data_IF_109193844500
#
_entry.id   IF_109193844500
#
_cell.length_a   1.000
_cell.length_b   1.000
_cell.length_c   1.000
_cell.angle_alpha   90.00
_cell.angle_beta   90.00
_cell.angle_gamma   90.00
#
_symmetry.space_group_name_H-M   'P 1'
#
loop_
_entity.id
_entity.type
_entity.pdbx_description
1 polymer ?
#
# COMPACT_ATOMS: atom_id res chain seq x y z
N UNK A 1 5.34 -12.25 -13.43
CA UNK A 1 5.39 -10.95 -13.83
C UNK A 1 5.84 -10.78 -12.06
N UNK A 2 6.74 -10.36 -11.83
CA UNK A 2 7.20 -10.04 -10.27
C UNK A 2 6.30 -9.07 -9.36
N UNK A 3 5.71 -8.91 -8.74
CA UNK A 3 5.05 -8.19 -8.09
C UNK A 3 4.93 -8.34 -6.31
N UNK A 4 5.27 -7.10 -5.64
CA UNK A 4 5.26 -7.11 -4.21
C UNK A 4 4.42 -6.31 -3.82
N UNK A 5 4.07 -6.05 -2.78
CA UNK A 5 2.37 -5.55 -2.31
C UNK A 5 2.64 -5.24 -0.78
N UNK A 6 2.20 -4.05 -0.05
CA UNK A 6 2.43 -3.73 1.42
C UNK A 6 1.34 -3.01 1.83
N UNK A 7 0.91 -3.31 2.69
CA UNK A 7 -0.13 -2.92 3.12
C UNK A 7 -0.10 -2.34 4.71
N UNK A 8 -0.93 -1.16 4.70
CA UNK A 8 -0.87 -0.44 5.99
C UNK A 8 -1.98 -0.39 6.66
N UNK A 9 -2.17 -0.27 7.55
CA UNK A 9 -3.43 -0.13 8.79
C UNK A 9 -2.91 1.75 9.00
N UNK A 10 -3.86 2.84 8.73
CA UNK A 10 -3.84 4.11 9.23
C UNK A 10 -4.61 4.27 9.96
N UNK A 11 -3.67 4.92 11.12
CA UNK A 11 -4.51 5.33 12.37
C UNK A 11 -4.49 7.07 12.13
N UNK A 12 -5.52 8.03 12.20
CA UNK A 12 -5.22 9.66 12.64
C UNK A 12 -4.99 10.11 13.89
N UNK A 13 -4.18 10.49 13.91
CA UNK A 13 -3.61 10.88 15.00
C UNK A 13 -4.08 11.80 15.91
N UNK A 14 -5.44 12.51 15.33
CA UNK A 14 -6.36 13.18 15.89
C UNK A 14 -7.61 13.07 15.41
N UNK A 15 -8.13 12.46 16.64
CA UNK A 15 -9.72 11.98 16.37
C UNK A 15 -10.16 10.83 16.16
N UNK A 16 -11.41 9.68 16.60
CA UNK A 16 -11.60 8.66 17.26
C UNK A 16 -12.72 8.06 16.26
N UNK A 17 -12.49 7.11 16.08
CA UNK A 17 -14.14 5.52 15.96
C UNK A 17 -14.51 5.29 14.88
N UNK A 18 -14.07 6.68 13.69
CA UNK A 18 -15.43 6.35 12.23
C UNK A 18 -13.96 5.23 11.02
N UNK A 19 -14.16 3.72 11.27
CA UNK A 19 -13.78 3.28 10.39
C UNK A 19 -11.58 3.40 10.28
N UNK A 20 -11.52 2.20 10.19
CA UNK A 20 -9.79 1.80 9.93
C UNK A 20 -9.89 2.40 8.56
N UNK A 21 -9.23 3.03 8.41
CA UNK A 21 -8.14 3.31 6.79
C UNK A 21 -6.86 2.17 6.82
N UNK A 22 -6.87 1.80 5.27
CA UNK A 22 -6.05 0.77 5.00
C UNK A 22 -5.49 1.54 3.56
N UNK A 23 -3.93 1.23 3.33
CA UNK A 23 -3.48 1.49 2.30
C UNK A 23 -2.75 0.31 2.12
N UNK A 24 -3.44 0.08 0.49
CA UNK A 24 -2.18 -1.13 0.06
C UNK A 24 -1.34 -0.26 -1.44
N UNK A 25 -0.02 -0.86 -1.23
CA UNK A 25 0.86 -0.48 -2.14
C UNK A 25 1.49 -1.91 -2.77
N UNK A 26 0.93 -1.42 -4.57
CA UNK A 26 1.53 -2.12 -5.02
C UNK A 26 2.63 -2.12 -6.03
N UNK A 27 3.65 -2.68 -5.63
CA UNK A 27 4.72 -2.50 -6.66
C UNK A 27 4.89 -3.68 -7.93
N UNK A 28 5.27 -3.92 -9.21
CA UNK A 28 5.09 -4.54 -10.19
C UNK A 28 6.29 -4.26 -11.38
N UNK A 29 6.45 -4.97 -12.28
CA UNK A 29 7.39 -4.89 -13.13
C UNK A 29 6.69 -4.93 -14.57
N UNK A 30 6.43 -3.76 -15.24
CA UNK A 30 5.74 -3.82 -16.31
C UNK A 30 6.96 -3.72 -17.52
N UNK A 31 7.39 -4.55 -18.29
CA UNK A 31 8.30 -4.46 -19.62
C UNK A 31 9.29 -3.90 -19.24
N UNK A 32 10.23 -2.72 -19.24
CA UNK A 32 11.38 -2.25 -19.26
C UNK A 32 11.01 -0.92 -18.33
N UNK A 33 9.96 -1.41 -17.43
CA UNK A 33 9.60 -0.10 -15.93
C UNK A 33 9.45 -0.91 -14.83
N UNK A 34 9.44 0.01 -13.68
CA UNK A 34 8.79 -0.67 -12.46
C UNK A 34 8.09 0.16 -11.96
N UNK A 35 6.79 0.05 -12.00
CA UNK A 35 5.68 1.09 -11.39
C UNK A 35 5.40 0.36 -10.37
N UNK A 36 4.24 1.55 -9.00
CA UNK A 36 3.90 1.63 -7.89
C UNK A 36 2.73 2.43 -7.37
N UNK A 37 1.55 1.81 -7.34
CA UNK A 37 0.42 2.58 -7.20
C UNK A 37 -0.09 1.68 -5.77
N UNK A 38 -1.34 3.10 -5.34
CA UNK A 38 -1.48 2.94 -4.36
C UNK A 38 -2.99 2.94 -4.11
N UNK A 39 -4.52 1.75 -3.14
CA UNK A 39 -5.05 2.33 -3.08
C UNK A 39 -5.52 2.58 -1.77
N UNK A 40 -6.78 3.32 -1.53
CA UNK A 40 -6.90 3.59 -0.45
C UNK A 40 -8.29 2.91 -0.05
N UNK A 41 -8.46 2.21 1.34
CA UNK A 41 -10.01 1.47 1.26
C UNK A 41 -10.40 1.99 2.97
N UNK A 42 -11.26 1.60 2.84
CA UNK A 42 -11.73 1.76 4.68
C UNK A 42 -12.83 0.87 4.88
N UNK A 43 -12.08 0.51 6.20
CA UNK A 43 -12.95 -0.73 6.95
C UNK A 43 -14.04 0.05 7.97
N UNK A 44 -15.08 -0.36 7.55
CA UNK A 44 -16.50 0.40 8.22
C UNK A 44 -16.68 -0.30 9.56
N UNK A 45 -16.53 -1.62 9.62
CA UNK A 45 -17.11 -2.37 10.89
C UNK A 45 -15.79 -3.56 11.25
N UNK A 46 -16.19 -3.42 12.79
CA UNK A 46 -15.15 -4.05 13.39
C UNK A 46 -15.99 -5.82 13.14
N UNK A 47 -17.09 -5.99 13.64
CA UNK A 47 -17.46 -7.14 12.79
C UNK A 47 -17.15 -8.19 11.55
N UNK A 48 -16.20 -7.46 10.63
CA UNK A 48 -15.57 -8.12 9.57
C UNK A 48 -16.55 -8.65 8.63
N UNK A 49 -17.44 -7.78 8.49
CA UNK A 49 -18.85 -7.67 7.17
C UNK A 49 -18.56 -6.44 6.34
N UNK A 50 -17.65 -4.80 7.13
CA UNK A 50 -17.70 -3.91 5.93
C UNK A 50 -16.48 -3.84 5.76
N UNK A 51 -16.18 -4.65 4.55
CA UNK A 51 -15.45 -4.10 3.64
C UNK A 51 -16.12 -3.02 2.47
N UNK A 52 -16.68 -1.68 2.91
CA UNK A 52 -16.92 -0.54 2.30
C UNK A 52 -15.95 -0.30 1.17
N UNK A 53 -16.14 -1.51 0.02
CA UNK A 53 -15.30 -0.91 -0.88
C UNK A 53 -15.31 0.43 -1.54
N UNK A 54 -15.05 1.40 -1.14
CA UNK A 54 -14.88 3.02 -1.51
C UNK A 54 -13.51 2.45 -2.54
N UNK A 55 -13.40 1.56 -3.44
CA UNK A 55 -12.16 1.64 -4.18
C UNK A 55 -11.60 3.04 -4.99
N UNK A 56 -10.90 3.40 -4.06
CA UNK A 56 -10.40 4.56 -5.02
C UNK A 56 -9.45 4.10 -6.27
N UNK A 57 -9.68 4.72 -7.43
CA UNK A 57 -9.07 4.64 -8.79
C UNK A 57 -7.38 4.36 -8.20
N UNK A 58 -6.93 3.40 -8.70
CA UNK A 58 -5.18 3.35 -8.13
C UNK A 58 -4.39 4.54 -8.57
N UNK A 59 -3.68 5.03 -7.42
CA UNK A 59 -2.86 6.25 -7.84
C UNK A 59 -1.41 6.23 -7.69
N UNK A 60 -1.15 6.17 -9.08
CA UNK A 60 0.78 5.86 -9.27
C UNK A 60 1.59 6.59 -8.05
N UNK A 61 2.14 5.72 -7.55
CA UNK A 61 2.77 6.62 -6.37
C UNK A 61 4.77 6.96 -7.01
N UNK A 62 4.89 6.12 -8.07
CA UNK A 62 6.03 5.73 -7.90
C UNK A 62 6.18 5.24 -9.53
N UNK A 63 7.22 5.38 -10.15
CA UNK A 63 7.62 5.02 -11.71
C UNK A 63 8.55 5.49 -12.35
N UNK A 64 9.57 4.42 -13.06
CA UNK A 64 11.34 4.63 -12.93
C UNK A 64 11.64 3.15 -14.23
N UNK A 65 12.43 3.68 -14.76
CA UNK A 65 12.99 2.63 -16.01
C UNK A 65 13.96 1.56 -14.55
N UNK A 66 13.90 0.10 -14.73
CA UNK A 66 13.94 -0.73 -14.50
C UNK A 66 15.57 -0.54 -14.42
N UNK A 67 16.67 -0.20 -13.28
CA UNK A 67 17.72 0.15 -12.42
C UNK A 67 17.74 -0.81 -11.28
N UNK A 68 18.13 -1.89 -11.16
CA UNK A 68 18.23 -2.78 -9.99
C UNK A 68 16.77 -4.08 -9.56
N UNK A 69 16.33 -4.39 -8.83
CA UNK A 69 15.44 -5.20 -8.09
C UNK A 69 14.34 -5.04 -8.06
N UNK A 70 13.70 -5.23 -7.71
CA UNK A 70 12.11 -4.89 -7.71
C UNK A 70 11.96 -4.49 -5.68
N UNK A 71 12.65 -5.37 -5.20
CA UNK A 71 12.77 -5.33 -3.42
C UNK A 71 12.94 -3.41 -3.44
N UNK A 72 14.30 -3.32 -3.96
CA UNK A 72 15.38 -2.03 -3.87
C UNK A 72 13.92 -1.26 -4.43
N UNK A 73 13.06 -1.03 -5.86
CA UNK A 73 12.22 -0.29 -6.31
C UNK A 73 10.94 -0.11 -4.77
N UNK A 74 10.91 -1.20 -4.29
CA UNK A 74 9.52 -1.20 -3.46
C UNK A 74 9.79 -0.82 -1.81
N UNK A 75 11.23 -0.76 -2.22
CA UNK A 75 11.63 -0.33 -0.64
C UNK A 75 11.43 1.39 -0.93
N UNK A 76 12.34 2.07 -2.08
CA UNK A 76 11.83 3.50 -2.29
C UNK A 76 10.20 3.84 -2.75
N UNK A 77 9.23 2.75 -3.19
CA UNK A 77 7.78 2.93 -3.51
C UNK A 77 7.44 3.34 -1.68
N UNK A 78 7.76 2.47 -0.71
CA UNK A 78 7.09 2.70 0.43
C UNK A 78 7.71 3.94 1.38
N UNK A 79 8.93 4.37 0.95
CA UNK A 79 9.76 5.64 1.24
C UNK A 79 8.46 6.73 0.82
N UNK A 80 8.35 6.61 -0.54
CA UNK A 80 7.93 7.65 -1.08
C UNK A 80 5.96 7.62 -0.70
N UNK A 81 5.34 7.00 -0.33
CA UNK A 81 4.53 6.68 0.37
C UNK A 81 3.97 7.25 1.56
N UNK A 82 4.80 6.63 2.27
CA UNK A 82 4.67 7.35 4.06
C UNK A 82 5.49 9.17 3.63
N UNK A 83 5.82 9.85 3.16
CA UNK A 83 6.33 10.78 2.66
C UNK A 83 4.94 11.83 2.55
N UNK A 84 4.13 10.98 1.81
CA UNK A 84 2.94 11.65 0.76
C UNK A 84 2.20 11.79 1.86
N UNK A 85 1.08 10.59 2.67
CA UNK A 85 0.59 10.56 4.19
C UNK A 85 1.06 11.74 4.97
N UNK A 86 2.13 11.75 4.96
CA UNK A 86 3.01 13.52 5.94
C UNK A 86 2.56 12.50 7.49
N UNK A 87 2.82 14.22 8.25
CA UNK A 87 2.78 13.26 10.04
C UNK A 87 1.17 13.26 10.54
N UNK A 88 0.11 13.50 9.78
CA UNK A 88 -1.12 13.38 10.14
C UNK A 88 -1.41 11.48 10.67
N UNK A 89 -0.88 10.79 9.86
CA UNK A 89 -1.34 9.47 9.78
C UNK A 89 -0.18 8.97 10.73
N UNK A 90 -0.68 7.51 11.43
CA UNK A 90 0.22 7.05 12.43
C UNK A 90 -0.24 5.53 11.09
N UNK A 91 0.96 4.82 11.36
CA UNK A 91 1.56 3.36 10.45
C UNK A 91 1.34 2.64 11.35
N UNK A 92 0.55 1.71 11.79
CA UNK A 92 0.67 0.78 12.65
C UNK A 92 1.54 -0.44 11.99
N UNK A 93 2.29 -0.40 12.08
CA UNK A 93 2.97 -2.35 11.78
C UNK A 93 3.16 -2.65 10.05
N UNK A 94 3.84 -1.86 9.57
CA UNK A 94 4.68 -2.16 8.19
C UNK A 94 4.30 -3.97 7.98
N UNK A 95 2.85 -4.25 7.51
CA UNK A 95 3.21 -6.02 7.19
C UNK A 95 3.65 -5.86 5.69
N UNK A 96 4.72 -5.83 5.61
CA UNK A 96 5.72 -6.60 4.60
C UNK A 96 5.55 -7.90 4.70
N UNK A 97 4.62 -8.38 4.10
CA UNK A 97 4.47 -9.64 3.96
C UNK A 97 5.44 -10.19 2.51
N UNK A 98 6.52 -10.51 3.27
CA UNK A 98 7.27 -11.07 2.19
C UNK A 98 7.25 -12.32 2.14
N UNK A 99 6.05 -13.01 2.50
CA UNK A 99 5.66 -14.73 2.08
C UNK A 99 4.51 -14.31 0.81
N UNK A 100 5.24 -14.48 -0.30
CA UNK A 100 4.62 -15.84 -1.18
C UNK A 100 3.16 -15.92 -1.29
N UNK A 101 2.56 -15.21 -2.61
CA UNK A 101 1.43 -15.65 -2.76
C UNK A 101 1.61 -16.84 -4.07
N UNK A 102 2.15 -17.95 -3.15
CA UNK A 102 2.14 -18.79 -4.03
C UNK A 102 0.17 -19.67 -3.77
N UNK A 103 0.18 -19.53 -4.74
CA UNK A 103 -0.88 -20.23 -5.67
C UNK A 103 -0.82 -21.19 -6.10
N UNK A 104 -0.38 -22.53 -4.92
CA UNK A 104 -0.55 -23.98 -5.41
C UNK A 104 -1.75 -24.15 -6.61
#
# INVERSE_FOLDING_TARGET
>A
MERMETIWQLDPSCAPSTGQEIVVLTSWRIGVRFKATVVRTWVSDLDGTGLEADITDPVEVLSETINGELAGFHARAITEVLRRLGSDYQVADLFCDDQALGYS
#
